data_IF_868312440808
#
_entry.id   IF_868312440808
#
_cell.length_a   1.000
_cell.length_b   1.000
_cell.length_c   1.000
_cell.angle_alpha   90.00
_cell.angle_beta   90.00
_cell.angle_gamma   90.00
#
_symmetry.space_group_name_H-M   'P 1'
#
loop_
_entity.id
_entity.type
_entity.pdbx_description
1 polymer ?
#
# COMPACT_ATOMS: atom_id res chain seq x y z
N UNK A 1 -27.24 1.30 8.63
CA UNK A 1 -25.45 0.72 9.00
C UNK A 1 -25.51 1.80 10.67
N UNK A 2 -25.11 1.26 11.43
CA UNK A 2 -24.57 2.18 12.74
C UNK A 2 -23.11 2.52 12.38
N UNK A 3 -22.43 3.49 12.68
CA UNK A 3 -21.50 3.84 12.49
C UNK A 3 -20.89 4.74 13.65
N UNK A 4 -21.17 4.75 14.83
CA UNK A 4 -20.93 5.57 16.14
C UNK A 4 -19.41 5.62 16.13
N UNK A 5 -18.91 4.03 16.20
CA UNK A 5 -17.18 4.18 17.15
C UNK A 5 -16.78 4.58 15.69
N UNK A 6 -17.08 4.45 14.68
CA UNK A 6 -16.30 5.01 13.50
C UNK A 6 -16.25 6.24 13.54
N UNK A 7 -17.37 7.47 14.15
CA UNK A 7 -18.10 8.94 13.89
C UNK A 7 -16.91 8.92 15.05
N UNK A 8 -16.66 8.40 16.35
CA UNK A 8 -15.67 8.87 17.68
C UNK A 8 -14.25 8.80 17.13
N UNK A 9 -13.72 7.78 16.36
CA UNK A 9 -12.42 7.47 16.48
C UNK A 9 -12.11 8.47 15.03
N UNK A 10 -12.94 8.88 14.39
CA UNK A 10 -12.70 10.05 13.46
C UNK A 10 -12.50 11.52 14.16
N UNK A 11 -13.17 11.27 15.06
CA UNK A 11 -13.36 12.56 15.72
C UNK A 11 -11.91 13.00 17.06
N UNK A 12 -11.84 11.58 17.45
CA UNK A 12 -10.35 11.93 17.67
C UNK A 12 -9.04 12.06 17.22
N UNK A 13 -8.98 10.82 15.57
CA UNK A 13 -7.90 11.14 14.51
C UNK A 13 -7.50 12.42 14.01
N UNK A 14 -9.03 13.63 13.85
CA UNK A 14 -8.76 15.03 13.41
C UNK A 14 -7.60 15.95 14.95
N UNK A 15 -7.80 14.91 15.37
CA UNK A 15 -7.03 15.95 16.61
C UNK A 15 -5.37 15.41 16.28
N UNK A 16 -5.06 14.33 16.35
CA UNK A 16 -3.91 13.38 15.94
C UNK A 16 -3.42 13.48 14.51
N UNK A 17 -4.09 13.69 13.83
CA UNK A 17 -3.71 13.42 12.11
C UNK A 17 -4.11 14.54 11.57
N UNK A 18 -3.11 15.56 10.53
CA UNK A 18 -4.04 16.25 9.51
C UNK A 18 -5.13 15.91 8.91
N UNK A 19 -6.23 16.31 9.43
CA UNK A 19 -7.87 15.58 8.30
C UNK A 19 -7.77 14.12 8.54
N UNK A 20 -7.10 13.62 9.96
CA UNK A 20 -7.83 12.77 10.44
C UNK A 20 -7.62 11.64 10.03
N UNK A 21 -6.17 11.57 8.50
CA UNK A 21 -5.76 9.88 7.70
C UNK A 21 -4.20 10.42 7.52
N UNK A 22 -3.77 9.22 7.55
CA UNK A 22 -2.20 9.05 6.66
C UNK A 22 -2.18 9.29 5.65
N UNK A 23 -3.50 9.40 4.58
CA UNK A 23 -3.60 9.54 2.94
C UNK A 23 -4.74 10.16 3.20
N UNK A 24 -4.52 11.47 1.57
CA UNK A 24 -6.22 11.98 1.93
C UNK A 24 -7.47 11.71 1.65
N UNK A 25 -6.71 10.76 0.25
CA UNK A 25 -8.13 10.10 0.16
C UNK A 25 -9.33 9.15 0.91
N UNK A 26 -8.45 9.09 2.32
CA UNK A 26 -9.47 8.13 3.09
C UNK A 26 -10.27 8.79 3.86
N UNK A 27 -10.10 10.41 3.81
CA UNK A 27 -11.11 11.35 4.17
C UNK A 27 -12.23 11.59 3.66
N UNK A 28 -12.93 10.84 2.75
CA UNK A 28 -13.87 11.08 2.00
C UNK A 28 -14.58 12.41 1.55
N UNK A 29 -13.51 13.24 1.61
CA UNK A 29 -14.09 14.68 1.33
C UNK A 29 -14.55 14.61 -0.34
N UNK A 30 -14.12 13.71 -0.81
CA UNK A 30 -14.42 13.88 -2.39
C UNK A 30 -16.09 13.43 -2.40
N UNK A 31 -16.69 12.57 -1.66
CA UNK A 31 -17.78 11.78 -1.41
C UNK A 31 -18.68 12.29 -0.33
N UNK A 32 -18.27 12.70 0.26
CA UNK A 32 -18.79 13.60 1.80
C UNK A 32 -19.18 12.43 2.65
N UNK A 33 -19.69 12.54 3.60
CA UNK A 33 -19.44 11.63 4.59
C UNK A 33 -18.52 11.83 5.87
N UNK A 34 -19.17 10.06 6.61
CA UNK A 34 -17.76 9.87 7.38
C UNK A 34 -16.80 8.51 7.08
N UNK A 35 -15.18 8.90 6.96
CA UNK A 35 -14.47 7.82 6.76
C UNK A 35 -15.26 6.40 8.18
N UNK A 36 -15.11 5.10 7.35
CA UNK A 36 -15.49 3.92 8.34
C UNK A 36 -14.38 3.28 8.58
N UNK A 37 -14.48 3.29 9.95
CA UNK A 37 -12.99 2.25 10.65
C UNK A 37 -12.76 0.56 10.34
N UNK A 38 -11.74 0.41 9.78
CA UNK A 38 -11.74 -1.04 9.86
C UNK A 38 -11.26 -2.04 11.04
N UNK A 39 -11.92 -2.81 11.15
CA UNK A 39 -11.23 -3.85 12.48
C UNK A 39 -10.68 -4.67 11.66
N UNK A 40 -10.97 -5.61 11.13
CA UNK A 40 -10.69 -7.10 10.05
C UNK A 40 -11.60 -7.22 8.92
N UNK A 41 -10.22 -7.87 8.27
CA UNK A 41 -10.82 -8.42 6.79
C UNK A 41 -10.61 -9.80 6.49
N UNK A 42 -11.73 -10.41 5.48
CA UNK A 42 -11.13 -11.71 4.41
C UNK A 42 -11.61 -11.73 3.55
N UNK A 43 -11.29 -12.70 2.40
CA UNK A 43 -11.01 -13.06 1.23
C UNK A 43 -11.73 -11.59 0.76
N UNK A 44 -13.04 -11.20 0.15
CA UNK A 44 -13.31 -10.25 -0.40
C UNK A 44 -13.82 -9.27 0.49
N UNK A 45 -13.75 -9.19 1.66
CA UNK A 45 -14.90 -8.61 2.69
C UNK A 45 -14.36 -7.82 3.67
N UNK A 46 -14.34 -6.54 4.30
CA UNK A 46 -13.70 -5.88 5.37
C UNK A 46 -15.19 -5.61 6.06
N UNK A 47 -14.70 -5.67 7.27
CA UNK A 47 -15.58 -5.35 8.70
C UNK A 47 -15.26 -3.76 9.41
N UNK A 48 -16.07 -3.03 9.62
CA UNK A 48 -15.30 -2.06 10.31
C UNK A 48 -15.74 -2.20 12.07
N UNK A 49 -15.40 -1.45 12.59
CA UNK A 49 -15.45 -1.36 14.07
C UNK A 49 -16.82 -1.33 15.25
N UNK A 50 -18.04 -1.08 14.05
CA UNK A 50 -19.15 -1.05 14.14
C UNK A 50 -19.99 -2.54 13.98
N UNK A 51 -19.12 -3.65 13.62
CA UNK A 51 -19.94 -4.53 13.36
C UNK A 51 -20.22 -5.20 11.91
N UNK A 52 -20.58 -3.32 10.64
CA UNK A 52 -20.92 -3.91 9.71
C UNK A 52 -19.97 -4.34 8.57
N UNK A 53 -20.28 -5.47 7.76
CA UNK A 53 -19.81 -6.14 6.77
C UNK A 53 -19.77 -5.46 5.01
N UNK A 54 -18.61 -5.34 4.59
CA UNK A 54 -18.66 -4.75 3.52
C UNK A 54 -17.94 -5.64 2.32
N UNK A 55 -19.07 -5.43 0.92
CA UNK A 55 -17.79 -6.65 0.08
C UNK A 55 -16.93 -5.38 -0.61
N UNK A 56 -15.85 -5.54 -0.96
CA UNK A 56 -14.48 -4.77 -1.14
C UNK A 56 -14.30 -4.86 -2.10
N UNK A 57 -14.66 -3.56 -2.32
CA UNK A 57 -14.03 -3.37 -4.65
C UNK A 57 -12.72 -2.28 -3.96
N UNK A 58 -12.19 -2.05 -3.11
CA UNK A 58 -11.15 -0.81 -2.88
C UNK A 58 -9.72 -1.60 -2.81
N UNK A 59 -9.77 -3.04 -2.30
CA UNK A 59 -8.64 -4.16 -2.30
C UNK A 59 -7.36 -3.33 -1.90
N UNK A 60 -7.72 -2.80 -0.99
CA UNK A 60 -6.21 -1.57 -0.40
C UNK A 60 -5.59 -1.07 -1.41
N UNK A 61 -6.23 -0.59 -2.28
CA UNK A 61 -5.97 0.11 -3.51
C UNK A 61 -5.49 -0.51 -4.40
N UNK A 62 -5.32 -1.96 -4.52
CA UNK A 62 -4.66 -2.73 -5.42
C UNK A 62 -3.49 -4.16 -4.89
N UNK A 63 -2.79 -3.90 -3.78
CA UNK A 63 -2.20 -5.22 -3.57
C UNK A 63 -2.96 -6.33 -3.07
N UNK A 64 -4.17 -6.37 -2.90
CA UNK A 64 -5.11 -7.52 -2.29
C UNK A 64 -5.49 -8.01 -3.08
N UNK A 65 -5.00 -8.68 -4.37
CA UNK A 65 -5.66 -9.60 -5.71
C UNK A 65 -6.02 -10.75 -5.34
N UNK A 66 -5.42 -11.67 -4.20
CA UNK A 66 -6.06 -12.98 -3.54
C UNK A 66 -6.42 -12.82 -2.98
N UNK A 67 -7.30 -11.21 -2.57
CA UNK A 67 -8.08 -11.02 -1.21
C UNK A 67 -7.26 -11.23 0.01
N UNK A 68 -8.49 -10.35 1.11
CA UNK A 68 -7.62 -9.84 2.58
C UNK A 68 -7.32 -11.45 3.31
N UNK A 69 -6.16 -11.19 3.87
CA UNK A 69 -5.75 -12.34 4.74
C UNK A 69 -5.58 -13.60 3.92
N UNK A 70 -5.16 -13.62 2.91
CA UNK A 70 -4.77 -14.63 2.16
C UNK A 70 -4.13 -16.25 3.31
N UNK A 71 -4.25 -17.49 3.23
CA UNK A 71 -3.33 -18.09 4.17
C UNK A 71 -2.09 -18.33 4.05
N UNK A 72 -1.88 -18.68 2.91
CA UNK A 72 -0.47 -18.91 2.85
C UNK A 72 0.61 -17.45 2.75
N UNK A 73 -0.21 -16.32 2.16
CA UNK A 73 0.46 -15.01 2.42
C UNK A 73 0.61 -14.74 3.98
N UNK A 74 0.14 -15.09 4.66
CA UNK A 74 -0.10 -15.09 5.74
C UNK A 74 0.83 -15.95 7.02
N UNK A 75 0.44 -17.29 6.58
CA UNK A 75 2.10 -17.58 7.03
C UNK A 75 2.85 -17.94 6.67
N UNK A 76 3.50 -17.64 5.40
CA UNK A 76 4.26 -16.78 4.93
C UNK A 76 5.46 -15.56 5.75
N UNK A 77 4.39 -14.56 6.20
CA UNK A 77 4.50 -13.71 6.80
C UNK A 77 5.05 -13.48 8.55
N UNK A 78 4.38 -14.87 9.03
CA UNK A 78 4.51 -15.00 9.91
C UNK A 78 5.67 -16.05 10.80
N UNK A 79 6.12 -17.13 9.39
CA UNK A 79 7.48 -17.18 9.40
C UNK A 79 8.70 -16.42 9.14
N UNK A 80 8.33 -15.79 8.55
CA UNK A 80 9.47 -14.79 8.20
C UNK A 80 9.91 -13.50 9.66
N UNK A 81 8.56 -13.12 9.94
CA UNK A 81 8.80 -12.52 11.28
C UNK A 81 9.59 -13.00 12.67
N UNK A 82 9.44 -14.65 12.48
CA UNK A 82 9.89 -15.10 13.78
C UNK A 82 10.91 -15.21 13.12
N UNK A 83 11.66 -14.98 12.59
CA UNK A 83 13.13 -14.74 12.45
C UNK A 83 14.11 -13.34 12.17
N UNK A 84 12.97 -12.68 12.48
CA UNK A 84 13.43 -10.77 12.14
C UNK A 84 12.77 -10.33 10.99
N UNK A 85 12.25 -9.09 11.28
CA UNK A 85 11.32 -8.26 9.78
C UNK A 85 12.21 -7.46 9.48
N UNK A 86 13.65 -7.06 9.79
CA UNK A 86 14.70 -6.18 9.04
C UNK A 86 15.99 -6.50 9.69
N UNK A 87 16.81 -7.05 9.12
CA UNK A 87 18.37 -6.84 9.19
C UNK A 87 19.02 -5.79 9.08
N UNK A 88 18.75 -4.88 7.70
CA UNK A 88 20.02 -3.77 7.87
C UNK A 88 21.23 -4.40 6.94
N UNK A 89 20.99 -5.48 6.23
CA UNK A 89 21.59 -6.45 5.72
C UNK A 89 21.55 -7.04 4.62
N UNK A 90 22.55 -7.55 3.17
CA UNK A 90 21.41 -8.68 2.44
C UNK A 90 20.94 -9.67 2.91
N UNK A 91 19.63 -10.06 2.25
CA UNK A 91 19.05 -11.41 2.35
C UNK A 91 18.45 -12.12 1.50
N UNK A 92 18.96 -13.56 1.24
CA UNK A 92 18.46 -14.56 0.19
C UNK A 92 17.29 -14.39 -0.41
N UNK A 93 16.31 -13.65 -0.07
CA UNK A 93 15.15 -13.24 -0.16
C UNK A 93 14.83 -12.39 -0.93
N UNK A 94 15.78 -11.47 -1.37
CA UNK A 94 16.05 -10.10 -2.07
C UNK A 94 16.38 -10.41 -3.28
N UNK A 95 17.46 -11.82 -3.32
CA UNK A 95 17.73 -12.48 -4.63
C UNK A 95 16.40 -12.65 -5.48
N UNK A 96 15.71 -13.71 -4.48
CA UNK A 96 14.53 -14.65 -5.24
C UNK A 96 13.74 -13.61 -5.43
N UNK A 97 12.94 -12.52 -4.84
CA UNK A 97 11.91 -11.67 -5.18
C UNK A 97 12.61 -11.11 -6.67
N UNK A 98 13.93 -10.55 -6.27
CA UNK A 98 14.89 -9.92 -8.05
C UNK A 98 14.61 -11.23 -9.16
N UNK A 99 14.76 -12.26 -9.06
CA UNK A 99 14.38 -12.96 -10.23
C UNK A 99 12.88 -13.27 -10.41
N UNK A 100 12.45 -13.49 -9.93
CA UNK A 100 10.41 -13.20 -9.86
C UNK A 100 10.29 -12.20 -10.51
N UNK A 101 10.43 -11.09 -9.93
CA UNK A 101 10.44 -9.62 -11.20
C UNK A 101 10.49 -9.47 -12.17
N UNK A 102 11.97 -9.45 -12.81
CA UNK A 102 12.75 -9.88 -14.09
C UNK A 102 11.81 -10.70 -15.04
N UNK A 103 11.60 -12.08 -14.12
CA UNK A 103 10.71 -13.38 -14.86
C UNK A 103 9.35 -12.65 -15.62
N UNK A 104 8.70 -11.85 -14.97
CA UNK A 104 7.32 -11.35 -15.27
C UNK A 104 7.59 -9.92 -15.88
N UNK A 105 8.32 -9.49 -15.96
CA UNK A 105 8.51 -8.08 -16.60
C UNK A 105 10.12 -8.38 -17.89
N UNK A 106 10.21 -9.14 -18.69
CA UNK A 106 11.12 -9.46 -19.34
C UNK A 106 12.51 -7.76 -19.95
N UNK A 107 11.60 -6.79 -19.70
CA UNK A 107 12.57 -5.38 -20.26
C UNK A 107 13.66 -5.37 -18.88
N UNK A 108 13.33 -5.68 -17.91
CA UNK A 108 14.04 -5.11 -16.54
C UNK A 108 15.53 -6.32 -16.39
N UNK A 109 16.10 -5.81 -16.15
CA UNK A 109 17.51 -6.20 -16.73
C UNK A 109 18.59 -6.59 -15.29
N UNK A 110 17.40 -5.26 -14.54
CA UNK A 110 18.12 -4.96 -12.98
C UNK A 110 17.29 -4.54 -12.23
N UNK A 111 17.23 -4.83 -10.54
CA UNK A 111 16.12 -4.30 -10.11
C UNK A 111 16.98 -3.55 -8.86
N UNK A 112 16.24 -2.47 -8.22
CA UNK A 112 15.93 -2.00 -7.24
C UNK A 112 14.86 -1.88 -6.17
N UNK A 113 14.79 -3.03 -5.29
CA UNK A 113 14.05 -2.08 -3.92
C UNK A 113 14.12 -1.05 -3.57
N UNK A 114 12.63 -0.87 -3.31
CA UNK A 114 12.23 0.84 -2.42
C UNK A 114 10.62 0.56 -1.83
N UNK A 115 10.59 1.32 -1.21
CA UNK A 115 8.94 1.10 0.33
C UNK A 115 7.93 1.58 -0.52
N UNK A 116 7.76 2.14 -1.54
CA UNK A 116 7.19 2.71 -2.02
C UNK A 116 6.89 3.32 -3.65
N UNK A 117 5.80 3.00 -3.95
CA UNK A 117 5.80 3.56 -5.52
C UNK A 117 6.43 5.23 -5.89
N UNK A 118 6.07 5.86 -4.74
CA UNK A 118 6.70 7.38 -4.78
C UNK A 118 8.05 7.40 -4.60
N UNK A 119 8.49 6.64 -3.95
CA UNK A 119 10.36 6.29 -3.87
C UNK A 119 10.86 6.15 -5.56
N UNK A 120 10.15 5.10 -6.11
CA UNK A 120 10.31 4.11 -7.11
C UNK A 120 10.51 5.13 -7.96
N UNK A 121 9.20 5.71 -8.30
CA UNK A 121 9.23 6.85 -9.59
C UNK A 121 10.64 8.20 -9.40
N UNK A 122 10.06 8.28 -8.02
CA UNK A 122 11.55 9.92 -7.57
C UNK A 122 12.65 9.21 -8.38
N UNK A 123 13.38 7.73 -7.91
CA UNK A 123 14.15 7.30 -8.28
C UNK A 123 14.43 7.12 -9.67
N UNK A 124 13.54 6.40 -10.35
CA UNK A 124 13.41 6.38 -11.92
C UNK A 124 13.68 7.80 -12.56
N UNK A 125 13.05 8.74 -12.21
CA UNK A 125 13.51 10.23 -12.68
C UNK A 125 15.03 10.92 -12.80
N UNK A 126 15.50 10.42 -11.69
CA UNK A 126 16.85 11.01 -10.99
C UNK A 126 17.49 10.01 -12.06
N UNK A 127 17.45 8.59 -11.87
CA UNK A 127 18.06 7.87 -13.03
C UNK A 127 17.97 8.11 -14.37
N UNK A 128 16.65 8.65 -14.93
CA UNK A 128 16.78 9.05 -16.45
C UNK A 128 17.85 10.44 -16.72
N UNK A 129 17.34 11.25 -15.82
CA UNK A 129 18.25 12.64 -15.75
C UNK A 129 19.68 12.12 -15.55
N UNK A 130 20.33 11.35 -15.04
CA UNK A 130 21.43 11.50 -14.36
C UNK A 130 22.45 10.55 -15.91
N UNK A 131 21.72 9.57 -16.35
CA UNK A 131 22.06 8.68 -17.44
C UNK A 131 22.00 9.70 -18.92
N UNK A 132 21.20 10.51 -19.18
CA UNK A 132 20.48 11.32 -20.29
C UNK A 132 21.69 12.77 -20.32
N UNK A 133 21.74 12.92 -19.13
CA UNK A 133 22.39 14.45 -19.17
C UNK A 133 21.56 15.36 -19.07
N UNK A 134 20.14 15.32 -19.53
CA UNK A 134 18.93 16.37 -19.84
C UNK A 134 18.17 16.38 -18.35
N UNK A 135 17.58 17.99 -18.42
CA UNK A 135 16.53 18.33 -17.45
C UNK A 135 15.17 18.12 -17.04
N UNK A 136 14.65 18.62 -18.47
CA UNK A 136 13.49 18.42 -18.48
C UNK A 136 12.37 16.54 -18.87
N UNK A 137 11.69 16.75 -17.84
CA UNK A 137 10.82 15.39 -18.03
C UNK A 137 9.24 15.66 -18.28
N UNK A 138 8.77 14.52 -18.72
CA UNK A 138 7.68 15.02 -19.43
C UNK A 138 6.24 14.26 -18.26
N UNK A 139 5.17 14.89 -18.26
CA UNK A 139 4.23 13.61 -17.63
C UNK A 139 2.59 14.20 -17.90
N UNK A 140 2.30 14.04 -17.97
CA UNK A 140 0.75 13.27 -18.64
C UNK A 140 -0.51 13.94 -16.89
N UNK A 141 -1.34 15.08 -17.78
CA UNK A 141 -2.41 14.98 -16.25
C UNK A 141 -3.66 14.18 -16.21
N UNK A 142 -3.70 14.17 -14.99
CA UNK A 142 -4.55 13.16 -14.71
C UNK A 142 -3.87 11.69 -14.33
N UNK A 143 -2.61 11.54 -14.58
CA UNK A 143 -1.73 10.60 -13.62
C UNK A 143 -0.75 11.22 -12.67
N UNK A 144 -0.71 10.14 -11.72
CA UNK A 144 -0.31 10.52 -10.24
C UNK A 144 1.57 10.08 -10.90
#
# INVERSE_FOLDING_TARGET
>A
MNIQKSVELFAEAKELLPGGVDSPVRAFRAVGGQPIFIDHAAGAYLVDVDGNRYIDYVLSWGPLILGHAQPQVVAALQAAAARGTSYGAPSPLENELARQVMALMPNIEMVRFVNSGTEATMSALRLARAFTGRSKIVKFQGNY
#
